data_IF_274254944246
#
_entry.id   IF_274254944246
#
_cell.length_a   1.000
_cell.length_b   1.000
_cell.length_c   1.000
_cell.angle_alpha   90.00
_cell.angle_beta   90.00
_cell.angle_gamma   90.00
#
_symmetry.space_group_name_H-M   'P 1'
#
loop_
_entity.id
_entity.type
_entity.pdbx_description
1 polymer ?
#
# COMPACT_ATOMS: atom_id res chain seq x y z
N UNK A 1 16.22 4.43 24.51
CA UNK A 1 14.57 4.42 25.25
C UNK A 1 14.18 2.98 24.79
N UNK A 2 14.15 2.38 24.09
CA UNK A 2 13.55 1.41 23.06
C UNK A 2 14.51 0.08 24.17
N UNK A 3 15.77 0.30 24.31
CA UNK A 3 16.65 -0.62 25.32
C UNK A 3 16.35 -0.46 26.99
N UNK A 4 15.91 0.50 27.35
CA UNK A 4 15.23 1.09 28.58
C UNK A 4 14.50 0.35 28.95
N UNK A 5 13.56 0.67 27.51
CA UNK A 5 11.88 0.25 28.23
C UNK A 5 11.83 -1.42 28.00
N UNK A 6 12.39 -2.39 26.92
CA UNK A 6 12.84 -3.61 26.85
C UNK A 6 14.03 -3.82 26.74
N UNK A 7 14.77 -4.77 27.94
CA UNK A 7 16.03 -4.44 28.23
C UNK A 7 16.50 -6.11 27.88
N UNK A 8 15.36 -7.12 27.96
CA UNK A 8 15.04 -8.64 27.54
C UNK A 8 14.46 -8.88 26.30
N UNK A 9 14.87 -8.22 25.61
CA UNK A 9 14.18 -8.56 24.37
C UNK A 9 14.95 -10.09 23.87
N UNK A 10 13.91 -11.12 24.49
CA UNK A 10 14.25 -12.12 23.45
C UNK A 10 13.37 -12.30 21.87
N UNK A 11 13.64 -13.01 20.86
CA UNK A 11 12.57 -13.10 19.88
C UNK A 11 11.41 -13.93 20.65
N UNK A 12 11.12 -14.76 21.58
CA UNK A 12 9.91 -15.07 22.39
C UNK A 12 9.54 -14.16 23.37
N UNK A 13 10.05 -13.55 23.68
CA UNK A 13 9.47 -12.32 24.38
C UNK A 13 8.11 -11.11 24.08
N UNK A 14 7.30 -12.00 24.14
CA UNK A 14 5.61 -11.41 23.83
C UNK A 14 5.32 -9.92 24.68
N UNK A 15 6.79 -9.00 24.91
CA UNK A 15 7.16 -8.21 25.94
C UNK A 15 6.55 -7.19 24.93
N UNK A 16 6.09 -6.24 24.66
CA UNK A 16 5.86 -4.67 24.18
C UNK A 16 6.05 -4.56 23.22
N UNK A 17 5.97 -3.28 22.26
CA UNK A 17 6.62 -2.41 21.24
C UNK A 17 6.82 -1.19 21.27
N UNK A 18 7.62 -0.75 20.74
CA UNK A 18 8.11 0.68 20.52
C UNK A 18 7.89 1.31 19.14
N UNK A 19 7.13 1.86 18.50
CA UNK A 19 6.84 1.91 16.99
C UNK A 19 6.20 4.10 17.55
N UNK A 20 7.56 4.48 16.34
CA UNK A 20 7.25 5.92 16.13
C UNK A 20 7.21 6.16 14.71
N UNK A 21 6.08 7.82 14.76
CA UNK A 21 6.70 8.14 13.52
C UNK A 21 6.93 9.95 13.82
N UNK A 22 7.89 10.52 13.92
CA UNK A 22 8.23 11.82 13.98
C UNK A 22 7.78 11.90 15.88
N UNK A 23 6.55 13.17 16.26
CA UNK A 23 6.22 13.13 17.33
C UNK A 23 5.30 12.07 17.74
N UNK A 24 4.61 11.05 16.76
CA UNK A 24 3.35 10.49 17.49
C UNK A 24 4.48 8.75 17.61
N UNK A 25 3.92 8.30 18.93
CA UNK A 25 4.16 6.62 19.22
C UNK A 25 3.23 6.34 19.97
N UNK A 26 3.15 4.85 19.65
CA UNK A 26 2.76 3.61 20.19
C UNK A 26 3.48 3.19 20.98
N UNK A 27 3.24 2.72 22.36
CA UNK A 27 4.10 1.81 23.36
C UNK A 27 3.08 0.95 23.47
N UNK A 28 3.02 -0.36 23.28
CA UNK A 28 2.29 -1.70 23.58
C UNK A 28 3.04 -2.21 25.01
N UNK A 29 2.08 -2.69 25.77
CA UNK A 29 2.32 -3.40 27.29
C UNK A 29 1.50 -4.43 27.08
N UNK A 30 2.08 -4.91 28.10
CA UNK A 30 1.25 -6.51 28.85
C UNK A 30 -0.04 -6.26 29.83
N UNK A 31 0.20 -5.02 30.45
CA UNK A 31 -0.49 -4.67 31.72
C UNK A 31 -0.52 -3.79 31.85
N UNK A 32 -1.51 -2.87 32.37
CA UNK A 32 -1.70 -1.57 32.60
C UNK A 32 -0.52 -0.79 33.21
N UNK A 33 -0.48 -1.76 34.79
CA UNK A 33 0.92 -1.48 35.49
C UNK A 33 2.18 -1.46 34.64
N UNK A 34 2.51 -2.38 33.90
CA UNK A 34 3.41 -2.11 32.98
C UNK A 34 3.50 -0.60 31.64
N UNK A 35 2.45 -0.45 31.68
CA UNK A 35 2.04 0.78 30.70
C UNK A 35 2.57 1.94 31.84
N UNK A 36 1.86 2.03 32.66
CA UNK A 36 2.11 3.20 33.71
C UNK A 36 3.47 3.50 34.15
N UNK A 37 4.40 2.03 34.02
CA UNK A 37 5.50 2.34 34.44
C UNK A 37 6.42 2.71 32.96
N UNK A 38 6.00 2.57 31.90
CA UNK A 38 6.93 2.85 31.12
C UNK A 38 6.46 4.15 30.72
N UNK A 39 5.73 4.78 30.59
CA UNK A 39 4.96 5.97 30.92
C UNK A 39 5.90 7.10 31.32
N UNK A 40 6.32 6.96 32.51
CA UNK A 40 7.20 7.32 33.90
C UNK A 40 8.53 7.22 33.70
N UNK A 41 9.27 6.40 32.91
CA UNK A 41 10.44 6.20 32.12
C UNK A 41 10.82 6.81 31.04
N UNK A 42 9.16 6.86 30.33
CA UNK A 42 9.28 7.76 28.66
C UNK A 42 9.12 10.07 29.26
N UNK A 43 8.64 10.08 30.52
CA UNK A 43 8.47 11.20 30.82
C UNK A 43 10.04 11.53 30.90
N UNK A 44 11.06 10.33 32.29
CA UNK A 44 12.01 10.78 32.28
C UNK A 44 12.84 11.10 31.48
N UNK A 45 13.21 9.99 30.38
CA UNK A 45 13.70 10.23 29.15
C UNK A 45 13.33 11.29 27.94
N UNK A 46 12.18 12.40 28.56
CA UNK A 46 11.86 13.39 27.46
C UNK A 46 12.59 14.36 28.18
N UNK A 47 12.57 14.62 29.42
CA UNK A 47 12.56 15.70 30.31
C UNK A 47 14.11 15.98 30.37
N UNK A 48 14.95 14.80 30.85
CA UNK A 48 16.49 14.86 30.11
C UNK A 48 17.19 15.47 28.77
N UNK A 49 15.76 15.55 28.04
CA UNK A 49 16.37 16.51 26.71
C UNK A 49 15.41 17.45 25.94
N UNK A 50 14.62 18.39 27.48
CA UNK A 50 14.14 18.98 27.51
C UNK A 50 12.59 19.37 26.41
N UNK A 51 12.32 17.68 26.60
CA UNK A 51 10.79 17.83 25.83
C UNK A 51 10.22 17.02 27.11
N UNK A 52 8.87 17.28 26.76
CA UNK A 52 7.34 17.19 27.54
C UNK A 52 6.46 16.07 26.80
N UNK A 53 5.62 15.57 27.53
CA UNK A 53 4.38 14.94 26.42
C UNK A 53 3.38 15.76 27.00
N UNK A 54 2.63 15.42 26.00
CA UNK A 54 1.45 16.34 25.51
C UNK A 54 0.39 15.85 26.16
N UNK A 55 0.04 16.05 27.89
CA UNK A 55 -0.80 15.08 28.14
C UNK A 55 -2.50 14.95 27.89
N UNK A 56 -3.01 16.42 26.99
CA UNK A 56 -4.08 16.13 26.26
C UNK A 56 -4.44 15.01 25.29
N UNK A 57 -3.10 14.72 24.43
CA UNK A 57 -2.97 13.75 23.55
C UNK A 57 -2.85 12.49 23.90
N UNK A 58 -1.91 12.45 25.46
CA UNK A 58 -0.93 10.78 25.62
C UNK A 58 -2.09 10.18 26.60
N UNK A 59 -2.50 8.98 26.62
CA UNK A 59 -3.41 7.99 26.80
C UNK A 59 -2.98 6.64 26.79
N UNK A 60 -3.67 5.75 27.97
CA UNK A 60 -3.45 4.24 27.99
C UNK A 60 -4.81 3.74 27.58
N UNK A 61 -4.98 2.71 26.51
CA UNK A 61 -5.91 2.48 26.54
C UNK A 61 -6.12 1.14 26.24
N UNK A 62 -7.05 -0.42 26.03
CA UNK A 62 -7.19 -1.62 26.12
C UNK A 62 -6.99 -1.75 24.30
N UNK A 63 -6.37 -2.66 23.85
CA UNK A 63 -6.36 -2.44 22.29
C UNK A 63 -8.06 -2.96 21.81
N UNK A 64 -8.85 -3.77 22.77
CA UNK A 64 -10.11 -4.05 22.61
C UNK A 64 -10.80 -2.99 22.22
N UNK A 65 -10.39 -2.08 22.91
CA UNK A 65 -11.49 -0.64 22.84
C UNK A 65 -11.06 -0.17 21.62
N UNK A 66 -9.77 0.11 20.96
CA UNK A 66 -9.13 0.36 19.87
C UNK A 66 -8.64 1.63 19.85
N UNK A 67 -7.60 2.43 19.32
CA UNK A 67 -7.21 3.59 19.38
C UNK A 67 -6.92 4.13 17.88
N UNK A 68 -6.53 5.38 17.42
CA UNK A 68 -5.77 6.13 16.51
C UNK A 68 -4.76 6.17 16.47
N UNK A 69 -4.18 6.18 15.10
CA UNK A 69 -2.84 6.39 14.72
C UNK A 69 -2.70 6.32 13.04
N UNK A 70 -2.02 7.61 13.17
CA UNK A 70 -1.83 7.81 11.22
C UNK A 70 -2.58 8.02 10.84
N UNK A 71 -3.66 8.38 11.11
CA UNK A 71 -4.99 8.13 10.27
C UNK A 71 -5.86 7.10 10.15
N UNK A 72 -5.56 6.27 10.58
CA UNK A 72 -6.04 4.90 11.07
C UNK A 72 -6.49 4.61 12.11
N UNK A 73 -7.63 3.62 12.24
CA UNK A 73 -8.22 3.14 13.47
C UNK A 73 -7.87 1.93 13.41
N UNK A 74 -7.50 1.30 14.90
CA UNK A 74 -6.29 -0.37 14.87
C UNK A 74 -7.66 -0.76 16.24
N UNK A 75 -7.92 -1.79 16.09
CA UNK A 75 -8.99 -2.27 16.79
C UNK A 75 -8.65 -4.08 16.75
N UNK A 76 -8.21 -4.31 18.53
CA UNK A 76 -8.45 -6.17 18.32
C UNK A 76 -10.19 -6.55 18.22
N UNK A 77 -10.22 -7.72 17.49
CA UNK A 77 -11.77 -7.84 17.29
C UNK A 77 -11.48 -9.61 17.74
N UNK A 78 -11.69 -10.36 18.75
CA UNK A 78 -11.45 -11.21 19.33
C UNK A 78 -9.52 -11.74 18.74
N UNK A 79 -9.06 -12.73 17.84
CA UNK A 79 -7.86 -13.14 17.94
C UNK A 79 -7.71 -12.23 15.97
N UNK A 80 -7.78 -11.19 15.72
CA UNK A 80 -7.77 -10.48 14.70
C UNK A 80 -7.64 -9.13 15.12
N UNK A 81 -6.53 -8.44 14.32
CA UNK A 81 -6.56 -6.87 14.61
C UNK A 81 -6.87 -6.04 12.77
N UNK A 82 -8.25 -5.85 13.60
CA UNK A 82 -8.80 -4.80 12.34
C UNK A 82 -8.11 -3.44 12.25
N UNK A 83 -7.87 -3.25 10.99
CA UNK A 83 -6.98 -1.76 11.15
C UNK A 83 -8.33 -1.07 9.82
N UNK A 84 -8.48 0.00 10.03
CA UNK A 84 -9.30 0.95 9.14
C UNK A 84 -8.79 1.96 8.93
N UNK A 85 -9.46 3.04 8.20
CA UNK A 85 -9.10 4.61 8.22
C UNK A 85 -10.14 5.20 9.25
N UNK A 86 -9.32 5.87 9.83
CA UNK A 86 -10.02 6.79 11.38
C UNK A 86 -11.45 7.45 10.66
N UNK A 87 -12.43 7.13 11.70
CA UNK A 87 -13.71 8.64 11.30
C UNK A 87 -13.18 9.82 10.91
N UNK A 88 -12.22 10.64 11.79
CA UNK A 88 -11.90 12.00 11.90
C UNK A 88 -11.08 11.87 10.29
N UNK A 89 -10.10 10.78 9.86
CA UNK A 89 -9.83 10.75 8.55
C UNK A 89 -10.78 10.99 7.50
N UNK A 90 -11.58 10.22 7.58
CA UNK A 90 -12.54 10.05 6.76
C UNK A 90 -13.26 11.61 6.90
N UNK A 91 -13.67 12.09 7.81
CA UNK A 91 -13.97 13.92 8.31
C UNK A 91 -13.10 14.49 7.00
N UNK A 92 -12.18 14.78 7.94
CA UNK A 92 -10.92 15.66 7.19
C UNK A 92 -10.74 15.21 5.69
N UNK A 93 -10.88 14.45 4.97
CA UNK A 93 -10.78 14.59 3.43
C UNK A 93 -12.35 14.93 2.87
N UNK A 94 -13.54 14.49 3.45
CA UNK A 94 -14.65 15.05 2.98
C UNK A 94 -15.12 16.48 3.13
N UNK A 95 -14.22 17.17 4.10
CA UNK A 95 -14.35 18.82 4.22
C UNK A 95 -13.33 18.99 3.09
N UNK A 96 -12.13 18.71 2.77
CA UNK A 96 -11.25 19.10 2.10
C UNK A 96 -11.76 19.02 0.48
N UNK A 97 -12.34 17.74 0.23
CA UNK A 97 -13.35 17.52 -0.74
C UNK A 97 -13.90 18.21 -1.19
N UNK A 98 -15.16 18.74 0.18
CA UNK A 98 -15.72 19.95 -0.51
C UNK A 98 -15.34 21.46 -0.33
N UNK A 99 -14.26 21.70 -0.01
CA UNK A 99 -14.07 22.96 0.05
C UNK A 99 -12.80 22.91 -1.15
N UNK A 100 -12.46 22.26 -1.91
CA UNK A 100 -12.20 21.98 -3.61
C UNK A 100 -12.66 21.57 -4.44
N UNK A 101 -13.84 21.03 -4.32
CA UNK A 101 -14.81 20.68 -5.25
C UNK A 101 -15.33 21.86 -5.32
N UNK A 102 -16.34 23.03 -4.55
CA UNK A 102 -17.18 23.91 -4.57
C UNK A 102 -16.58 25.38 -4.55
N UNK A 103 -14.77 25.27 -4.28
CA UNK A 103 -14.19 26.23 -4.41
C UNK A 103 -13.60 26.23 -5.97
N UNK A 104 -13.74 24.83 -6.87
CA UNK A 104 -12.87 25.33 -8.37
C UNK A 104 -13.34 25.72 -9.10
N UNK A 105 -12.92 26.73 -9.88
CA UNK A 105 -12.67 28.22 -10.44
C UNK A 105 -12.35 27.82 -12.25
N UNK A 106 -11.47 26.66 -12.67
CA UNK A 106 -11.08 25.76 -13.78
C UNK A 106 -12.06 25.19 -14.73
N UNK A 107 -11.91 24.83 -15.80
CA UNK A 107 -12.48 23.86 -16.65
C UNK A 107 -12.86 22.35 -15.43
N UNK A 108 -13.65 22.25 -16.30
CA UNK A 108 -14.03 20.37 -15.79
C UNK A 108 -13.21 19.51 -16.07
N UNK A 109 -12.07 19.61 -16.86
CA UNK A 109 -10.70 18.50 -17.58
C UNK A 109 -9.92 18.82 -16.54
N UNK A 110 -9.59 20.42 -15.54
CA UNK A 110 -8.59 20.63 -14.39
C UNK A 110 -9.29 20.22 -13.34
N UNK A 111 -10.33 20.22 -12.87
CA UNK A 111 -11.32 19.95 -11.22
C UNK A 111 -11.05 18.34 -11.63
N UNK A 112 -11.33 17.69 -12.89
CA UNK A 112 -11.36 15.86 -12.93
C UNK A 112 -9.49 15.58 -12.33
N UNK A 113 -9.15 16.10 -13.09
CA UNK A 113 -7.40 15.87 -12.72
C UNK A 113 -6.65 16.12 -11.69
N UNK A 114 -7.17 17.30 -10.90
CA UNK A 114 -6.72 17.59 -9.56
C UNK A 114 -7.53 16.32 -8.64
N UNK A 115 -9.19 16.62 -8.79
CA UNK A 115 -9.68 15.53 -7.75
C UNK A 115 -9.12 14.26 -8.27
N UNK A 116 -8.55 13.43 -9.14
CA UNK A 116 -8.17 11.87 -8.80
C UNK A 116 -6.56 12.06 -8.01
N UNK A 117 -5.91 13.08 -8.35
CA UNK A 117 -4.76 13.46 -7.50
C UNK A 117 -4.61 13.13 -5.92
N UNK A 118 -5.87 13.84 -5.73
CA UNK A 118 -6.48 13.59 -3.83
C UNK A 118 -7.14 12.67 -3.98
N UNK A 119 -8.22 12.05 -4.70
CA UNK A 119 -8.45 10.61 -4.46
C UNK A 119 -7.40 9.69 -4.87
N UNK A 120 -6.42 9.39 -5.76
CA UNK A 120 -5.56 8.31 -5.98
C UNK A 120 -4.68 8.50 -4.66
N UNK A 121 -4.08 9.39 -4.24
CA UNK A 121 -3.37 9.47 -2.83
C UNK A 121 -4.35 9.14 -1.47
N UNK A 122 -5.00 9.57 -1.45
CA UNK A 122 -5.79 8.93 -0.15
C UNK A 122 -6.24 7.80 -0.25
N UNK A 123 -6.82 7.05 -1.12
CA UNK A 123 -6.73 6.09 -1.67
C UNK A 123 -5.58 5.05 -1.63
N UNK A 124 -4.62 5.31 -1.67
CA UNK A 124 -2.84 4.54 -1.98
C UNK A 124 -2.81 4.24 -0.51
N UNK A 125 -2.91 5.60 0.04
CA UNK A 125 -3.19 5.04 1.99
C UNK A 125 -3.49 4.46 2.38
N UNK A 126 -4.57 4.47 2.15
CA UNK A 126 -5.78 3.53 3.02
C UNK A 126 -6.11 2.13 2.21
N UNK A 127 -5.77 2.07 1.15
CA UNK A 127 -6.03 0.62 0.39
C UNK A 127 -5.43 -0.66 1.20
N UNK A 128 -4.32 -0.51 2.10
CA UNK A 128 -3.61 -1.40 2.84
C UNK A 128 -4.15 -1.56 4.32
N UNK A 129 -5.52 -1.43 4.16
CA UNK A 129 -6.46 -1.55 5.81
C UNK A 129 -8.11 -1.66 4.80
N UNK A 130 -8.63 -2.10 6.00
CA UNK A 130 -9.70 -2.23 5.68
C UNK A 130 -10.82 -1.37 5.65
N UNK A 131 -10.66 -0.78 4.38
CA UNK A 131 -10.55 0.67 3.69
C UNK A 131 -12.12 0.89 2.76
N UNK A 132 -13.04 -0.75 2.55
CA UNK A 132 -14.10 -0.48 1.41
C UNK A 132 -15.11 0.32 1.92
N UNK A 133 -15.71 0.71 2.86
CA UNK A 133 -16.68 1.25 3.41
C UNK A 133 -16.22 2.27 3.51
N UNK A 134 -15.37 2.98 3.74
CA UNK A 134 -14.75 4.35 3.47
C UNK A 134 -14.72 4.92 2.11
N UNK A 135 -14.28 3.67 1.32
CA UNK A 135 -14.17 4.48 -0.09
C UNK A 135 -15.63 4.10 -0.33
N UNK A 136 -16.22 4.01 -0.22
CA UNK A 136 -17.82 3.90 -0.95
C UNK A 136 -18.42 4.87 -0.50
N UNK A 137 -17.88 5.38 0.76
CA UNK A 137 -18.64 6.78 1.42
C UNK A 137 -17.91 7.74 0.97
N UNK A 138 -16.80 7.74 0.61
CA UNK A 138 -16.21 9.12 -0.41
C UNK A 138 -16.42 9.41 -1.80
N UNK A 139 -16.60 7.91 -2.22
CA UNK A 139 -17.14 8.28 -3.54
C UNK A 139 -18.89 8.87 -4.06
N UNK A 140 -19.32 8.33 -3.09
CA UNK A 140 -20.76 8.92 -2.42
C UNK A 140 -21.00 10.37 -2.34
N UNK A 141 -19.87 11.06 -1.22
CA UNK A 141 -19.62 12.19 -1.01
C UNK A 141 -19.03 12.73 -2.38
N UNK A 142 -18.21 12.54 -2.99
CA UNK A 142 -17.75 13.30 -4.33
C UNK A 142 -18.65 13.67 -4.84
N UNK A 143 -19.51 12.78 -5.48
CA UNK A 143 -21.14 12.56 -6.36
C UNK A 143 -22.07 13.83 -5.55
N UNK A 144 -21.94 13.48 -4.64
CA UNK A 144 -23.29 14.74 -3.66
C UNK A 144 -22.66 16.00 -4.78
N UNK A 145 -21.13 16.48 -3.79
CA UNK A 145 -20.66 17.42 -4.17
C UNK A 145 -20.38 17.96 -5.73
N UNK A 146 -20.12 16.97 -6.28
CA UNK A 146 -20.36 17.42 -8.19
C UNK A 146 -21.72 17.63 -8.41
N UNK A 147 -22.75 16.98 -7.96
CA UNK A 147 -24.10 17.19 -8.21
C UNK A 147 -24.56 18.96 -7.65
N UNK A 148 -24.27 19.21 -6.52
CA UNK A 148 -24.13 20.34 -5.95
C UNK A 148 -23.23 21.61 -6.32
N UNK A 149 -22.37 21.45 -6.86
CA UNK A 149 -21.40 22.24 -7.96
C UNK A 149 -21.46 22.58 -9.47
N UNK A 150 -22.09 21.08 -10.14
CA UNK A 150 -22.65 21.71 -11.42
C UNK A 150 -24.37 22.23 -11.18
N UNK A 151 -24.99 22.09 -10.04
CA UNK A 151 -26.34 22.91 -10.05
C UNK A 151 -26.00 24.31 -9.81
N UNK A 152 -24.98 24.60 -8.98
CA UNK A 152 -24.49 25.96 -8.61
C UNK A 152 -24.02 26.86 -10.03
N UNK A 153 -23.18 26.23 -11.19
CA UNK A 153 -23.06 26.49 -12.36
C UNK A 153 -23.98 27.11 -13.10
N UNK A 154 -25.71 25.71 -13.11
CA UNK A 154 -26.34 26.03 -14.45
C UNK A 154 -27.56 25.80 -13.55
N UNK A 155 -28.07 27.44 -12.66
CA UNK A 155 -28.98 27.17 -11.87
C UNK A 155 -30.96 27.21 -12.65
N UNK A 156 -30.40 27.71 -13.44
CA UNK A 156 -31.68 27.46 -14.40
C UNK A 156 -32.00 26.69 -15.13
N UNK A 157 -31.26 25.13 -15.68
CA UNK A 157 -31.44 24.13 -16.44
C UNK A 157 -31.73 23.17 -15.73
N UNK A 158 -32.74 22.35 -16.45
CA UNK A 158 -33.08 21.18 -15.64
C UNK A 158 -32.40 19.83 -15.10
N UNK A 159 -32.40 19.40 -14.28
CA UNK A 159 -31.05 18.40 -14.12
C UNK A 159 -30.75 17.28 -14.92
N UNK A 160 -31.75 16.98 -15.10
CA UNK A 160 -31.44 16.07 -16.68
C UNK A 160 -30.77 16.29 -17.49
N UNK A 161 -30.91 17.70 -18.44
CA UNK A 161 -30.09 18.11 -19.02
C UNK A 161 -28.69 18.47 -18.55
N UNK A 162 -28.89 18.99 -17.12
CA UNK A 162 -27.12 19.07 -16.61
C UNK A 162 -26.25 17.30 -16.43
N UNK A 163 -27.09 16.58 -16.19
CA UNK A 163 -26.64 15.14 -16.16
C UNK A 163 -26.10 14.76 -17.22
N UNK A 164 -26.88 14.83 -18.82
CA UNK A 164 -26.53 14.67 -19.53
C UNK A 164 -25.29 15.61 -19.69
N UNK A 165 -24.69 16.05 -19.77
CA UNK A 165 -23.70 17.10 -19.97
C UNK A 165 -22.39 17.08 -19.23
N UNK A 166 -22.40 16.43 -18.03
CA UNK A 166 -21.11 16.11 -17.14
C UNK A 166 -21.04 14.55 -16.92
N UNK A 167 -22.40 13.44 -16.87
CA UNK A 167 -22.26 12.23 -16.71
C UNK A 167 -22.55 11.16 -17.53
N UNK A 168 -21.73 9.92 -17.96
CA UNK A 168 -22.73 9.23 -18.34
C UNK A 168 -22.64 7.72 -17.80
N UNK A 169 -23.75 6.69 -18.48
CA UNK A 169 -24.12 5.43 -17.64
C UNK A 169 -22.80 4.47 -18.19
N UNK A 170 -22.09 4.10 -17.46
CA UNK A 170 -21.44 2.70 -17.20
C UNK A 170 -21.58 1.53 -15.88
N UNK A 171 -22.28 0.52 -16.88
CA UNK A 171 -22.60 -0.63 -15.77
C UNK A 171 -23.14 -0.01 -14.58
N UNK A 172 -24.37 0.68 -14.72
CA UNK A 172 -25.56 1.23 -13.87
C UNK A 172 -25.17 2.04 -12.99
N UNK A 173 -23.63 2.63 -13.20
CA UNK A 173 -23.43 3.61 -12.79
C UNK A 173 -23.29 5.00 -13.24
N UNK A 174 -23.84 5.96 -12.86
CA UNK A 174 -23.37 7.61 -13.62
C UNK A 174 -22.09 8.20 -13.19
N UNK A 175 -20.99 8.58 -14.04
CA UNK A 175 -19.70 8.49 -14.25
C UNK A 175 -20.08 10.35 -14.43
N UNK A 176 -18.86 10.89 -13.85
CA UNK A 176 -18.75 12.59 -13.95
C UNK A 176 -17.23 12.20 -15.17
N UNK A 177 -17.59 12.73 -16.10
CA UNK A 177 -16.13 12.70 -17.52
C UNK A 177 -16.24 14.01 -18.52
N UNK A 178 -15.45 14.18 -18.69
CA UNK A 178 -15.92 14.95 -20.46
C UNK A 178 -16.19 14.17 -21.27
N UNK A 179 -17.14 14.93 -22.13
CA UNK A 179 -18.56 14.43 -22.67
C UNK A 179 -17.59 13.87 -24.08
N UNK A 180 -16.39 14.83 -24.52
CA UNK A 180 -15.50 14.27 -25.97
C UNK A 180 -14.61 13.34 -25.52
N UNK A 181 -14.49 13.11 -24.38
CA UNK A 181 -13.34 12.43 -23.78
C UNK A 181 -13.53 11.24 -22.18
N UNK A 182 -14.10 10.15 -22.27
CA UNK A 182 -15.03 9.63 -21.53
C UNK A 182 -13.64 8.90 -20.42
N UNK A 183 -12.32 8.91 -21.33
CA UNK A 183 -11.40 8.30 -20.32
C UNK A 183 -11.02 9.42 -19.69
N UNK A 184 -10.90 10.67 -19.30
CA UNK A 184 -11.07 11.68 -18.45
C UNK A 184 -12.23 11.73 -17.23
N UNK A 185 -12.03 11.52 -16.36
CA UNK A 185 -13.38 10.69 -15.58
C UNK A 185 -12.67 10.84 -14.07
N UNK A 186 -13.86 10.95 -13.36
CA UNK A 186 -13.42 11.09 -12.18
C UNK A 186 -13.51 9.92 -11.69
N UNK A 187 -11.80 9.30 -10.83
CA UNK A 187 -11.81 8.07 -10.41
C UNK A 187 -12.57 7.33 -9.06
N UNK A 188 -13.05 6.31 -8.57
CA UNK A 188 -13.63 5.38 -8.43
C UNK A 188 -12.69 4.78 -7.05
N UNK A 189 -13.11 5.15 -5.50
CA UNK A 189 -12.59 4.62 -4.80
C UNK A 189 -12.98 3.26 -4.58
N UNK A 190 -13.76 2.87 -4.71
CA UNK A 190 -14.31 1.46 -4.41
C UNK A 190 -14.10 0.49 -5.89
N UNK A 191 -13.34 1.01 -6.74
CA UNK A 191 -12.70 0.15 -7.95
C UNK A 191 -11.35 0.14 -7.56
N UNK A 192 -10.49 0.41 -6.74
CA UNK A 192 -9.16 -0.17 -5.85
C UNK A 192 -8.91 -1.22 -4.95
N UNK A 193 -8.43 -2.10 -5.74
CA UNK A 193 -8.08 -3.42 -5.04
C UNK A 193 -7.24 -3.09 -3.81
N UNK A 194 -7.73 -3.50 -2.99
CA UNK A 194 -7.37 -3.50 -1.18
C UNK A 194 -6.37 -4.56 -1.21
N UNK A 195 -5.17 -3.88 -0.55
CA UNK A 195 -4.21 -5.02 -0.98
C UNK A 195 -3.72 -5.36 0.68
N UNK A 196 -3.53 -6.35 0.98
CA UNK A 196 -2.84 -6.84 2.26
C UNK A 196 -1.71 -6.06 2.69
N UNK A 197 -1.29 -5.96 3.67
CA UNK A 197 -0.66 -5.21 4.58
C UNK A 197 0.79 -6.25 4.58
N UNK A 198 1.78 -6.16 4.25
CA UNK A 198 3.22 -7.29 4.65
C UNK A 198 4.09 -6.52 5.25
N UNK A 199 3.94 -6.74 6.81
CA UNK A 199 4.67 -6.01 7.87
C UNK A 199 6.50 -6.39 7.13
N UNK A 200 7.21 -4.89 7.46
CA UNK A 200 8.75 -5.06 7.35
C UNK A 200 9.22 -6.19 8.21
N UNK A 201 10.13 -7.06 8.37
CA UNK A 201 10.48 -7.68 9.47
C UNK A 201 11.23 -6.91 10.12
N UNK A 202 11.22 -6.71 11.26
CA UNK A 202 12.25 -5.36 12.26
C UNK A 202 13.77 -6.08 12.13
N UNK A 203 14.35 -7.03 11.86
CA UNK A 203 15.67 -7.40 11.80
C UNK A 203 16.40 -6.65 10.70
N UNK A 204 16.06 -6.78 9.90
CA UNK A 204 16.23 -6.27 8.23
C UNK A 204 16.10 -3.84 9.02
N UNK A 205 17.75 -3.39 8.84
CA UNK A 205 17.75 -2.51 9.12
C UNK A 205 17.94 -1.42 7.52
N UNK A 206 17.26 -0.05 7.66
CA UNK A 206 16.85 0.55 5.89
C UNK A 206 18.24 0.56 5.48
N UNK A 207 19.21 1.23 6.17
CA UNK A 207 20.00 1.75 5.49
C UNK A 207 21.08 0.38 5.24
N UNK A 208 21.22 -0.22 6.14
CA UNK A 208 22.12 -1.34 5.79
C UNK A 208 21.74 -2.80 4.65
N UNK A 209 20.51 -3.02 4.91
CA UNK A 209 19.91 -4.17 4.08
C UNK A 209 19.11 -3.43 2.86
N UNK A 210 19.48 -2.87 2.23
CA UNK A 210 19.27 -2.08 1.14
C UNK A 210 18.63 -3.05 0.04
N UNK A 211 18.92 -4.53 -0.06
CA UNK A 211 18.77 -5.68 -0.78
C UNK A 211 17.44 -5.35 -0.59
N UNK A 212 17.21 -6.17 0.79
CA UNK A 212 15.83 -6.63 1.38
C UNK A 212 14.87 -5.44 1.12
N UNK A 213 15.04 -4.09 1.23
CA UNK A 213 14.10 -2.94 0.60
C UNK A 213 13.40 -2.67 -0.30
N UNK A 214 14.59 -2.61 -0.80
CA UNK A 214 14.93 -2.94 -3.21
C UNK A 214 13.91 -4.14 -3.35
N UNK A 215 13.65 -5.67 -2.98
CA UNK A 215 13.03 -6.49 -3.00
C UNK A 215 11.53 -6.85 -2.47
N UNK A 216 11.08 -5.39 -1.22
CA UNK A 216 10.13 -4.81 -1.02
C UNK A 216 9.14 -4.04 -2.08
N UNK A 217 10.10 -3.19 -2.65
CA UNK A 217 9.64 -2.68 -3.32
C UNK A 217 8.97 -3.21 -4.91
N UNK A 218 10.27 -4.14 -5.14
CA UNK A 218 9.73 -4.66 -6.40
C UNK A 218 8.16 -5.98 -6.14
N UNK A 219 8.35 -5.91 -4.80
CA UNK A 219 7.26 -7.32 -4.80
C UNK A 219 6.08 -5.99 -4.53
N UNK A 220 5.97 -4.95 -4.74
CA UNK A 220 4.80 -3.77 -4.70
C UNK A 220 4.30 -3.76 -6.21
N UNK A 221 5.59 -3.79 -7.27
CA UNK A 221 5.38 -3.29 -8.52
C UNK A 221 5.06 -4.65 -9.26
N UNK A 222 5.58 -5.76 -9.16
CA UNK A 222 5.32 -7.20 -8.92
C UNK A 222 3.50 -7.44 -8.67
N UNK A 223 3.29 -7.40 -8.03
CA UNK A 223 1.54 -7.40 -7.79
C UNK A 223 0.82 -6.48 -8.78
N UNK A 224 1.34 -5.05 -10.01
CA UNK A 224 1.24 -5.07 -11.04
C UNK A 224 1.01 -6.38 -12.00
N UNK A 225 1.79 -7.40 -11.91
CA UNK A 225 2.12 -8.25 -12.86
C UNK A 225 1.04 -9.37 -12.98
N UNK A 226 0.32 -9.21 -13.99
CA UNK A 226 -1.00 -10.29 -13.63
C UNK A 226 -0.42 -11.98 -13.83
N UNK A 227 -0.95 -11.65 -12.40
CA UNK A 227 -0.97 -13.70 -12.66
C UNK A 227 -0.10 -14.44 -11.55
N UNK A 228 -1.19 -15.35 -11.07
CA UNK A 228 -0.79 -15.52 -9.62
C UNK A 228 0.14 -17.07 -9.80
N UNK A 229 0.88 -17.31 -10.71
CA UNK A 229 1.83 -18.05 -11.43
C UNK A 229 3.03 -17.45 -10.79
N UNK A 230 3.30 -16.18 -11.18
CA UNK A 230 4.63 -15.43 -11.26
C UNK A 230 4.85 -14.76 -10.02
N UNK A 231 3.57 -14.65 -8.91
CA UNK A 231 4.18 -14.10 -7.59
C UNK A 231 4.47 -15.94 -6.78
N UNK A 232 4.26 -16.94 -7.21
CA UNK A 232 3.96 -17.91 -6.85
C UNK A 232 5.88 -18.46 -6.89
N UNK A 233 6.22 -18.10 -8.18
CA UNK A 233 7.28 -18.27 -8.78
C UNK A 233 8.31 -17.28 -7.87
N UNK A 234 8.38 -16.11 -7.86
CA UNK A 234 8.93 -15.01 -7.24
C UNK A 234 9.27 -15.35 -5.33
N UNK A 235 7.72 -15.44 -4.87
CA UNK A 235 7.90 -15.97 -3.79
C UNK A 235 8.88 -17.00 -3.31
N UNK A 236 8.83 -18.22 -4.04
CA UNK A 236 9.36 -19.69 -4.15
C UNK A 236 11.14 -19.24 -3.84
N UNK A 237 11.68 -17.89 -4.77
CA UNK A 237 13.34 -17.37 -4.97
C UNK A 237 13.26 -16.71 -4.33
N UNK A 238 12.29 -16.12 -3.24
CA UNK A 238 12.60 -15.19 -2.17
C UNK A 238 13.08 -14.03 -3.18
N UNK A 239 12.91 -13.73 -4.24
CA UNK A 239 13.31 -12.46 -5.10
C UNK A 239 14.72 -12.48 -5.39
N UNK A 240 15.45 -13.94 -5.15
CA UNK A 240 17.18 -14.11 -5.82
C UNK A 240 16.85 -14.36 -6.95
N UNK A 241 17.92 -14.30 -7.85
CA UNK A 241 18.32 -14.78 -8.98
C UNK A 241 18.43 -16.60 -8.98
N UNK A 242 17.77 -17.50 -9.72
CA UNK A 242 17.61 -19.16 -9.54
C UNK A 242 19.32 -19.74 -9.72
N UNK A 243 19.65 -19.08 -10.70
CA UNK A 243 21.26 -19.25 -11.60
C UNK A 243 22.55 -18.75 -10.15
N UNK A 244 22.46 -17.03 -10.05
CA UNK A 244 23.42 -16.72 -9.25
C UNK A 244 23.17 -16.74 -7.84
N UNK A 245 22.03 -16.73 -7.16
CA UNK A 245 21.78 -17.05 -5.89
C UNK A 245 21.34 -15.34 -5.68
N UNK A 246 21.98 -14.55 -6.23
CA UNK A 246 22.02 -12.87 -6.04
C UNK A 246 20.83 -12.36 -6.07
N UNK A 247 20.70 -11.35 -4.92
CA UNK A 247 19.18 -10.75 -5.22
C UNK A 247 19.19 -9.50 -6.75
N UNK A 248 17.97 -10.18 -7.04
CA UNK A 248 17.42 -9.21 -7.96
C UNK A 248 16.94 -7.99 -7.80
N UNK A 249 17.71 -6.82 -7.97
CA UNK A 249 17.61 -5.48 -7.79
C UNK A 249 16.71 -4.60 -9.02
N UNK A 250 15.92 -3.28 -8.51
CA UNK A 250 14.94 -2.68 -9.27
C UNK A 250 15.17 -2.19 -10.92
N UNK A 251 16.73 -1.89 -10.62
CA UNK A 251 17.33 -1.58 -11.83
C UNK A 251 17.65 -2.81 -12.77
N UNK A 252 17.81 -3.78 -12.12
CA UNK A 252 18.30 -5.31 -13.30
C UNK A 252 17.37 -5.58 -14.47
N UNK A 253 17.27 -5.78 -15.74
CA UNK A 253 16.66 -6.55 -16.23
C UNK A 253 16.75 -8.17 -15.69
N UNK A 254 15.39 -8.69 -15.65
CA UNK A 254 15.07 -9.90 -15.13
C UNK A 254 14.44 -10.93 -16.17
N UNK A 255 14.60 -11.96 -16.10
CA UNK A 255 13.87 -13.14 -16.91
C UNK A 255 13.26 -14.20 -16.59
N UNK A 256 12.37 -14.84 -16.99
CA UNK A 256 11.29 -16.04 -16.44
C UNK A 256 11.86 -16.86 -17.50
N UNK A 257 12.41 -17.86 -17.01
CA UNK A 257 13.00 -19.09 -18.05
C UNK A 257 12.20 -20.32 -17.61
N UNK A 258 12.47 -21.30 -18.24
CA UNK A 258 11.88 -22.66 -18.12
C UNK A 258 12.91 -23.56 -17.51
N UNK A 259 12.99 -24.28 -16.42
CA UNK A 259 13.94 -25.25 -15.60
C UNK A 259 14.14 -26.31 -16.34
N UNK A 260 12.91 -26.81 -17.04
CA UNK A 260 13.18 -28.04 -18.11
C UNK A 260 12.77 -27.97 -19.15
N UNK A 261 13.07 -27.80 -20.27
CA UNK A 261 12.49 -27.48 -21.22
C UNK A 261 11.52 -28.91 -21.74
N UNK A 262 10.18 -28.13 -22.40
CA UNK A 262 8.96 -29.39 -22.57
C UNK A 262 8.40 -29.77 -21.22
N UNK A 263 8.48 -29.32 -20.30
CA UNK A 263 7.67 -30.09 -19.41
C UNK A 263 6.47 -28.93 -18.85
N UNK A 264 6.37 -27.99 -19.30
CA UNK A 264 5.26 -26.88 -19.43
C UNK A 264 5.44 -25.69 -18.55
N UNK A 265 4.95 -24.58 -18.62
CA UNK A 265 4.55 -23.65 -18.13
C UNK A 265 3.98 -23.82 -16.56
N UNK A 266 4.53 -24.40 -15.80
CA UNK A 266 4.19 -24.74 -14.47
C UNK A 266 5.08 -23.92 -13.46
N UNK A 267 4.47 -23.72 -12.10
CA UNK A 267 5.55 -22.88 -10.95
C UNK A 267 6.08 -23.47 -10.78
N UNK A 268 6.29 -24.83 -10.56
CA UNK A 268 7.58 -25.39 -10.56
C UNK A 268 8.84 -25.62 -11.71
N UNK A 269 8.21 -25.52 -12.47
CA UNK A 269 9.32 -25.58 -13.93
C UNK A 269 9.62 -23.81 -14.36
N UNK A 270 9.50 -22.92 -14.10
CA UNK A 270 9.80 -21.49 -13.97
C UNK A 270 10.47 -20.88 -13.66
N UNK A 271 11.51 -20.07 -13.53
CA UNK A 271 12.20 -19.32 -12.51
C UNK A 271 13.10 -17.97 -13.08
N UNK A 272 12.88 -16.82 -12.11
CA UNK A 272 13.26 -15.72 -12.73
C UNK A 272 14.90 -15.85 -12.13
N UNK A 273 15.98 -14.84 -13.58
CA UNK A 273 17.23 -15.12 -13.60
C UNK A 273 17.19 -13.67 -14.10
N UNK A 274 18.41 -13.24 -13.54
CA UNK A 274 18.73 -11.75 -14.29
C UNK A 274 19.44 -12.01 -15.51
N UNK A 275 19.07 -11.11 -16.37
CA UNK A 275 19.49 -10.78 -18.12
C UNK A 275 21.13 -10.96 -18.01
N UNK A 276 21.80 -10.82 -17.41
CA UNK A 276 23.31 -11.06 -17.68
C UNK A 276 23.48 -12.71 -17.20
N UNK A 277 22.98 -13.59 -16.18
CA UNK A 277 22.80 -14.70 -16.10
C UNK A 277 22.07 -15.35 -17.42
N UNK A 278 21.46 -14.90 -18.01
CA UNK A 278 20.69 -15.85 -19.09
C UNK A 278 21.52 -15.70 -20.18
N UNK A 279 22.51 -14.70 -20.65
CA UNK A 279 23.52 -15.18 -21.12
C UNK A 279 24.60 -15.96 -21.07
N UNK A 280 25.24 -16.61 -19.86
CA UNK A 280 26.08 -17.29 -18.97
C UNK A 280 25.90 -18.72 -19.11
N UNK A 281 24.33 -19.13 -19.19
CA UNK A 281 23.44 -20.17 -19.40
C UNK A 281 23.67 -20.37 -20.91
N UNK A 282 23.47 -19.69 -21.77
CA UNK A 282 23.50 -19.82 -22.96
C UNK A 282 24.90 -20.18 -23.43
N UNK A 283 25.53 -19.98 -22.65
CA UNK A 283 27.68 -19.64 -23.40
C UNK A 283 27.78 -21.30 -22.71
N UNK A 284 27.54 -21.72 -21.54
CA UNK A 284 27.45 -22.84 -20.75
C UNK A 284 27.11 -24.18 -22.03
N UNK A 285 25.90 -23.72 -22.15
CA UNK A 285 24.90 -24.70 -22.74
C UNK A 285 25.64 -25.05 -24.40
N UNK A 286 26.42 -24.81 -24.88
CA UNK A 286 27.26 -24.64 -26.79
C UNK A 286 28.97 -24.95 -26.16
N UNK A 287 29.24 -25.19 -25.12
CA UNK A 287 30.29 -26.12 -24.67
C UNK A 287 29.85 -27.55 -24.18
N UNK A 288 29.57 -28.16 -25.47
CA UNK A 288 28.83 -29.49 -24.83
C UNK A 288 29.01 -30.34 -23.74
N UNK A 289 28.98 -31.36 -22.97
CA UNK A 289 28.80 -32.51 -22.93
C UNK A 289 27.48 -32.74 -22.08
N UNK A 290 26.89 -33.98 -22.45
CA UNK A 290 25.94 -34.62 -22.59
C UNK A 290 25.35 -35.57 -21.02
N UNK A 291 25.70 -34.55 -20.12
CA UNK A 291 25.15 -35.00 -18.28
C UNK A 291 24.20 -33.57 -17.71
N UNK A 292 22.77 -33.57 -18.08
CA UNK A 292 22.19 -33.01 -17.16
C UNK A 292 21.27 -31.79 -17.11
N UNK A 293 22.04 -31.18 -18.28
CA UNK A 293 20.85 -29.64 -18.07
C UNK A 293 20.81 -29.18 -19.03
N UNK A 294 19.19 -29.60 -19.06
CA UNK A 294 18.39 -28.56 -20.21
C UNK A 294 18.42 -27.57 -20.16
N UNK A 295 18.77 -26.96 -21.79
CA UNK A 295 18.68 -25.67 -22.12
C UNK A 295 17.27 -24.82 -21.93
N UNK A 296 18.29 -23.98 -21.38
CA UNK A 296 17.11 -22.87 -20.72
C UNK A 296 16.03 -22.01 -21.89
N UNK A 297 15.13 -21.88 -22.58
CA UNK A 297 14.46 -21.34 -23.45
C UNK A 297 14.22 -20.48 -22.65
N UNK A 298 14.46 -18.86 -23.37
CA UNK A 298 14.45 -18.25 -23.09
C UNK A 298 12.74 -17.38 -23.58
N UNK A 299 11.67 -16.82 -22.66
CA UNK A 299 10.51 -16.41 -23.19
C UNK A 299 10.34 -15.31 -23.49
N UNK A 300 10.67 -14.64 -25.00
CA UNK A 300 10.53 -13.32 -25.40
C UNK A 300 9.41 -13.13 -25.04
N UNK A 301 9.37 -11.74 -24.86
CA UNK A 301 7.62 -11.19 -25.25
C UNK A 301 6.57 -10.60 -23.62
N UNK A 302 6.83 -9.77 -22.97
CA UNK A 302 6.08 -9.40 -22.36
C UNK A 302 6.58 -7.89 -22.21
N UNK A 303 5.93 -7.11 -22.86
CA UNK A 303 6.56 -5.63 -22.82
C UNK A 303 5.34 -5.35 -21.76
#
# INVERSE_FOLDING_TARGET
>A
LYEQLYPNRSPDYGGGDLTRFADDMIITARSRAQAELILELLEQFLAARGLKLNWDKTYISKVSMGFEFLSRWYRREDSVLVVRPSDQAVKRFENSLESFILGHKGSQQTLIERLNRKLNGWGSYHRVTDAFDAFRRIDSCVQALLIKKMRQLHPKRKWKTIQNMYWYEQDGHHIFALRDNKSVRVARLAELEITEHKPIRLSFHPYLDQGYYLWLQRRRDDQKVSGAKRRGIWRRQAGRCHYCGRPMLPDQEIRLVELVLGRGRTVSNLAYIHQSCAYDVVIEGKEGDSSGLDVLTLLDGVT
#
